data_IF_676213785147
#
_entry.id   IF_676213785147
#
_cell.length_a   1.000
_cell.length_b   1.000
_cell.length_c   1.000
_cell.angle_alpha   90.00
_cell.angle_beta   90.00
_cell.angle_gamma   90.00
#
_symmetry.space_group_name_H-M   'P 1'
#
loop_
_entity.id
_entity.type
_entity.pdbx_description
1 polymer ?
2 non-polymer ?
3 water ?
#
# COMPACT_ATOMS: atom_id res chain seq x y z
N UNK A 3 14.11 -8.20 12.89
CA UNK A 3 12.75 -7.98 13.41
C UNK A 3 11.67 -8.55 12.46
N UNK A 4 10.53 -8.91 13.07
CA UNK A 4 9.42 -9.52 12.36
C UNK A 4 8.92 -8.57 11.28
N UNK A 5 8.34 -9.10 10.21
CA UNK A 5 7.73 -8.25 9.19
C UNK A 5 6.70 -7.23 9.75
N UNK A 6 5.89 -7.67 10.71
CA UNK A 6 4.95 -6.77 11.36
C UNK A 6 5.62 -5.51 11.93
N UNK A 7 6.72 -5.73 12.66
CA UNK A 7 7.51 -4.62 13.19
C UNK A 7 8.14 -3.70 12.20
N UNK A 8 8.63 -4.25 11.10
CA UNK A 8 9.22 -3.45 10.00
C UNK A 8 8.17 -2.52 9.38
N UNK A 9 6.98 -3.08 9.24
CA UNK A 9 5.86 -2.34 8.67
C UNK A 9 5.38 -1.21 9.63
N UNK A 10 5.26 -1.57 10.92
CA UNK A 10 4.83 -0.57 11.91
C UNK A 10 5.84 0.56 11.95
N UNK A 11 7.15 0.26 12.03
CA UNK A 11 8.15 1.34 12.10
C UNK A 11 8.12 2.24 10.88
N UNK A 12 8.01 1.60 9.68
CA UNK A 12 7.98 2.36 8.48
C UNK A 12 6.77 3.28 8.37
N UNK A 13 5.60 2.82 8.84
CA UNK A 13 4.42 3.68 8.85
C UNK A 13 4.59 4.84 9.82
N UNK A 14 5.15 4.54 10.99
CA UNK A 14 5.37 5.61 11.97
C UNK A 14 6.29 6.68 11.39
N UNK A 15 7.37 6.25 10.67
CA UNK A 15 8.22 7.19 10.01
C UNK A 15 7.44 8.02 8.96
N UNK A 16 6.67 7.34 8.11
CA UNK A 16 5.92 8.06 7.08
C UNK A 16 5.01 9.12 7.67
N UNK A 17 4.38 8.85 8.81
CA UNK A 17 3.43 9.83 9.38
C UNK A 17 4.12 11.13 9.70
N UNK A 18 5.42 11.06 10.05
CA UNK A 18 6.13 12.29 10.40
C UNK A 18 6.43 13.22 9.24
N UNK A 19 6.21 12.77 7.98
CA UNK A 19 6.38 13.63 6.83
C UNK A 19 5.06 14.32 6.36
N UNK A 20 4.01 14.18 7.17
CA UNK A 20 2.70 14.80 6.90
C UNK A 20 2.25 14.54 5.47
N UNK A 21 2.21 13.28 5.10
CA UNK A 21 1.74 13.02 3.74
C UNK A 21 0.27 13.42 3.57
N UNK A 22 -0.14 13.62 2.32
CA UNK A 22 -1.55 13.95 2.06
C UNK A 22 -2.47 12.92 2.67
N UNK A 23 -3.57 13.35 3.21
CA UNK A 23 -4.57 12.41 3.71
C UNK A 23 -5.07 11.40 2.69
N UNK A 24 -5.11 11.83 1.42
CA UNK A 24 -5.63 10.90 0.41
C UNK A 24 -4.69 9.75 0.14
N UNK A 25 -3.43 9.88 0.59
CA UNK A 25 -2.51 8.78 0.57
C UNK A 25 -2.42 8.14 1.95
N UNK A 26 -2.29 8.92 3.00
CA UNK A 26 -2.13 8.31 4.30
C UNK A 26 -3.30 7.45 4.77
N UNK A 27 -4.53 7.90 4.53
CA UNK A 27 -5.67 7.13 4.97
C UNK A 27 -5.66 5.67 4.44
N UNK A 28 -5.50 5.50 3.09
CA UNK A 28 -5.51 4.12 2.59
C UNK A 28 -4.27 3.33 3.05
N UNK A 29 -3.11 4.00 3.16
CA UNK A 29 -1.93 3.29 3.68
C UNK A 29 -2.19 2.82 5.08
N UNK A 30 -2.70 3.71 5.91
CA UNK A 30 -3.01 3.29 7.29
C UNK A 30 -4.02 2.14 7.37
N UNK A 31 -5.03 2.23 6.53
CA UNK A 31 -6.06 1.21 6.53
C UNK A 31 -5.47 -0.14 6.04
N UNK A 32 -4.63 -0.06 5.00
CA UNK A 32 -3.99 -1.31 4.50
C UNK A 32 -3.08 -1.97 5.55
N UNK A 33 -2.30 -1.13 6.21
CA UNK A 33 -1.43 -1.61 7.28
C UNK A 33 -2.25 -2.24 8.39
N UNK A 34 -3.35 -1.57 8.73
CA UNK A 34 -4.22 -2.09 9.72
C UNK A 34 -4.85 -3.45 9.39
N UNK A 35 -5.29 -3.64 8.13
CA UNK A 35 -5.76 -4.93 7.73
C UNK A 35 -4.64 -5.98 7.72
N UNK A 36 -3.41 -5.58 7.38
CA UNK A 36 -2.30 -6.50 7.47
C UNK A 36 -2.07 -6.96 8.88
N UNK A 37 -2.15 -6.06 9.82
CA UNK A 37 -2.03 -6.46 11.24
C UNK A 37 -3.10 -7.50 11.61
N UNK A 38 -4.36 -7.24 11.17
CA UNK A 38 -5.42 -8.21 11.42
C UNK A 38 -5.05 -9.57 10.87
N UNK A 39 -4.53 -9.59 9.62
CA UNK A 39 -4.16 -10.88 9.03
C UNK A 39 -2.98 -11.57 9.76
N UNK A 40 -1.98 -10.81 10.23
CA UNK A 40 -0.91 -11.44 11.03
C UNK A 40 -1.51 -12.09 12.27
N UNK A 41 -2.47 -11.43 12.88
CA UNK A 41 -3.08 -11.92 14.11
C UNK A 41 -4.02 -13.08 13.94
N UNK A 42 -4.71 -13.12 12.83
CA UNK A 42 -5.81 -14.05 12.63
C UNK A 42 -5.56 -15.18 11.64
N UNK A 43 -4.68 -14.95 10.68
CA UNK A 43 -4.43 -15.92 9.65
C UNK A 43 -3.02 -15.75 9.12
N UNK A 44 -2.02 -15.92 10.01
CA UNK A 44 -0.61 -15.74 9.66
C UNK A 44 -0.11 -16.72 8.60
N UNK A 45 0.82 -16.28 7.77
CA UNK A 45 1.42 -17.13 6.75
C UNK A 45 2.56 -16.42 6.12
N UNK A 46 3.30 -17.14 5.29
CA UNK A 46 4.42 -16.51 4.59
C UNK A 46 3.92 -15.42 3.57
N UNK A 47 2.72 -15.58 3.07
CA UNK A 47 2.13 -14.57 2.21
C UNK A 47 1.75 -13.30 2.94
N UNK A 48 1.18 -13.44 4.12
CA UNK A 48 0.89 -12.24 4.96
C UNK A 48 2.24 -11.57 5.36
N UNK A 49 3.26 -12.37 5.68
CA UNK A 49 4.56 -11.78 5.96
C UNK A 49 5.09 -10.95 4.77
N UNK A 50 5.01 -11.50 3.54
CA UNK A 50 5.42 -10.76 2.38
C UNK A 50 4.59 -9.48 2.15
N UNK A 51 3.27 -9.56 2.46
CA UNK A 51 2.44 -8.40 2.38
C UNK A 51 2.99 -7.30 3.29
N UNK A 52 3.30 -7.69 4.54
CA UNK A 52 3.82 -6.71 5.48
C UNK A 52 5.13 -6.11 5.03
N UNK A 53 6.05 -6.94 4.47
CA UNK A 53 7.28 -6.39 3.92
C UNK A 53 7.03 -5.43 2.77
N UNK A 54 6.02 -5.75 1.91
CA UNK A 54 5.70 -4.86 0.83
C UNK A 54 5.10 -3.50 1.29
N UNK A 55 4.29 -3.53 2.35
CA UNK A 55 3.79 -2.31 2.87
C UNK A 55 4.82 -1.49 3.56
N UNK A 56 5.76 -2.17 4.23
CA UNK A 56 6.90 -1.43 4.82
C UNK A 56 7.68 -0.70 3.74
N UNK A 57 7.96 -1.43 2.65
CA UNK A 57 8.69 -0.84 1.53
C UNK A 57 7.95 0.33 0.84
N UNK A 58 6.61 0.21 0.77
CA UNK A 58 5.82 1.29 0.23
C UNK A 58 5.97 2.58 1.09
N UNK A 59 5.86 2.36 2.40
CA UNK A 59 5.98 3.47 3.34
C UNK A 59 7.35 4.12 3.21
N UNK A 60 8.37 3.29 3.10
CA UNK A 60 9.73 3.83 2.96
C UNK A 60 9.99 4.54 1.62
N UNK A 61 9.29 4.08 0.56
CA UNK A 61 9.41 4.76 -0.71
C UNK A 61 8.71 6.09 -0.68
N UNK A 62 7.55 6.14 0.03
CA UNK A 62 6.88 7.44 0.24
C UNK A 62 7.70 8.42 1.10
N UNK A 63 8.42 7.86 2.06
CA UNK A 63 9.38 8.67 2.85
C UNK A 63 10.50 9.22 1.95
N UNK A 64 11.03 8.38 1.07
CA UNK A 64 12.12 8.84 0.22
C UNK A 64 11.63 9.90 -0.76
N UNK A 65 10.41 9.72 -1.31
CA UNK A 65 9.87 10.76 -2.15
C UNK A 65 9.71 12.10 -1.46
N UNK A 66 9.32 12.03 -0.20
CA UNK A 66 9.14 13.24 0.57
C UNK A 66 10.48 13.96 0.83
N UNK A 67 11.50 13.18 1.10
CA UNK A 67 12.85 13.70 1.33
C UNK A 67 13.36 14.35 0.05
N UNK A 68 13.17 13.66 -1.05
CA UNK A 68 13.53 14.24 -2.34
C UNK A 68 12.78 15.57 -2.62
N UNK A 69 11.49 15.62 -2.31
CA UNK A 69 10.70 16.84 -2.48
C UNK A 69 11.21 18.00 -1.64
N UNK A 70 11.57 17.70 -0.41
CA UNK A 70 12.01 18.68 0.53
C UNK A 70 13.38 19.25 0.09
N UNK A 71 14.26 18.38 -0.42
CA UNK A 71 15.58 18.81 -0.94
C UNK A 71 15.43 19.71 -2.17
N UNK A 72 14.64 19.28 -3.14
CA UNK A 72 14.33 20.11 -4.33
C UNK A 72 13.73 21.46 -3.90
N UNK A 73 12.99 21.52 -2.79
CA UNK A 73 12.56 22.79 -2.19
C UNK A 73 13.74 23.47 -1.46
N UNK B 3 -18.44 -4.11 -9.05
CA UNK B 3 -17.34 -5.05 -9.12
C UNK B 3 -16.77 -5.42 -7.75
N UNK B 4 -16.22 -6.62 -7.67
CA UNK B 4 -15.60 -7.15 -6.45
C UNK B 4 -14.35 -6.37 -6.08
N UNK B 5 -13.98 -6.37 -4.80
CA UNK B 5 -12.74 -5.70 -4.38
C UNK B 5 -11.50 -6.14 -5.19
N UNK B 6 -11.38 -7.41 -5.49
CA UNK B 6 -10.29 -7.87 -6.32
C UNK B 6 -10.25 -7.10 -7.65
N UNK B 7 -11.43 -6.93 -8.30
CA UNK B 7 -11.45 -6.19 -9.57
C UNK B 7 -11.14 -4.72 -9.42
N UNK B 8 -11.64 -4.06 -8.36
CA UNK B 8 -11.42 -2.64 -8.20
C UNK B 8 -9.95 -2.37 -7.90
N UNK B 9 -9.32 -3.26 -7.12
CA UNK B 9 -7.90 -3.09 -6.84
C UNK B 9 -7.09 -3.16 -8.12
N UNK B 10 -7.43 -4.12 -8.99
CA UNK B 10 -6.63 -4.27 -10.22
C UNK B 10 -6.85 -3.13 -11.21
N UNK B 11 -8.12 -2.68 -11.33
CA UNK B 11 -8.46 -1.55 -12.15
C UNK B 11 -7.80 -0.25 -11.72
N UNK B 12 -7.83 -0.01 -10.39
CA UNK B 12 -7.15 1.18 -9.89
C UNK B 12 -5.62 1.18 -10.11
N UNK B 13 -5.01 -0.01 -9.96
CA UNK B 13 -3.59 -0.13 -10.22
C UNK B 13 -3.24 0.06 -11.67
N UNK B 14 -4.10 -0.43 -12.54
CA UNK B 14 -3.88 -0.19 -13.99
C UNK B 14 -3.92 1.28 -14.32
N UNK B 15 -4.85 2.02 -13.70
CA UNK B 15 -4.93 3.44 -13.91
C UNK B 15 -3.65 4.15 -13.38
N UNK B 16 -3.23 3.76 -12.17
CA UNK B 16 -2.02 4.30 -11.65
C UNK B 16 -0.80 4.13 -12.55
N UNK B 17 -0.66 2.96 -13.20
CA UNK B 17 0.50 2.74 -14.02
C UNK B 17 0.62 3.72 -15.14
N UNK B 18 -0.52 4.21 -15.62
CA UNK B 18 -0.52 5.18 -16.71
C UNK B 18 0.03 6.56 -16.38
N UNK B 19 0.16 6.84 -15.10
CA UNK B 19 0.77 8.04 -14.60
C UNK B 19 2.28 7.91 -14.38
N UNK B 20 2.85 6.72 -14.64
CA UNK B 20 4.31 6.52 -14.49
C UNK B 20 4.86 7.05 -13.17
N UNK B 21 4.26 6.61 -12.07
CA UNK B 21 4.86 6.95 -10.77
C UNK B 21 6.24 6.38 -10.62
N UNK B 22 7.01 6.99 -9.71
CA UNK B 22 8.36 6.49 -9.47
C UNK B 22 8.37 5.01 -9.09
N UNK B 23 9.32 4.26 -9.67
CA UNK B 23 9.46 2.87 -9.25
C UNK B 23 9.58 2.62 -7.75
N UNK B 24 10.16 3.61 -7.05
CA UNK B 24 10.29 3.41 -5.59
C UNK B 24 8.96 3.31 -4.88
N UNK B 25 7.90 3.86 -5.50
CA UNK B 25 6.54 3.72 -5.02
C UNK B 25 5.81 2.57 -5.75
N UNK B 26 5.98 2.49 -7.08
CA UNK B 26 5.18 1.50 -7.84
C UNK B 26 5.59 0.07 -7.55
N UNK B 27 6.90 -0.20 -7.43
CA UNK B 27 7.32 -1.56 -7.21
C UNK B 27 6.67 -2.18 -5.94
N UNK B 28 6.71 -1.44 -4.79
CA UNK B 28 6.03 -2.05 -3.62
C UNK B 28 4.52 -2.11 -3.69
N UNK B 29 3.92 -1.15 -4.40
CA UNK B 29 2.45 -1.23 -4.60
C UNK B 29 2.12 -2.51 -5.38
N UNK B 30 2.90 -2.77 -6.47
CA UNK B 30 2.68 -3.98 -7.22
C UNK B 30 2.84 -5.25 -6.40
N UNK B 31 3.85 -5.25 -5.51
CA UNK B 31 4.02 -6.39 -4.65
C UNK B 31 2.90 -6.56 -3.64
N UNK B 32 2.43 -5.43 -3.03
CA UNK B 32 1.31 -5.54 -2.12
C UNK B 32 0.09 -6.13 -2.77
N UNK B 33 -0.16 -5.65 -3.99
CA UNK B 33 -1.28 -6.14 -4.75
C UNK B 33 -1.10 -7.63 -5.11
N UNK B 34 0.14 -8.02 -5.49
CA UNK B 34 0.45 -9.41 -5.75
C UNK B 34 0.07 -10.32 -4.57
N UNK B 35 0.48 -9.92 -3.36
CA UNK B 35 0.15 -10.66 -2.18
C UNK B 35 -1.32 -10.68 -1.86
N UNK B 36 -1.99 -9.54 -2.07
CA UNK B 36 -3.41 -9.49 -1.89
C UNK B 36 -4.14 -10.46 -2.83
N UNK B 37 -3.71 -10.49 -4.10
CA UNK B 37 -4.34 -11.38 -5.06
C UNK B 37 -4.21 -12.85 -4.59
N UNK B 38 -3.03 -13.19 -4.12
CA UNK B 38 -2.83 -14.52 -3.56
C UNK B 38 -3.74 -14.83 -2.43
N UNK B 39 -3.89 -13.85 -1.54
CA UNK B 39 -4.81 -14.03 -0.41
C UNK B 39 -6.24 -14.22 -0.85
N UNK B 40 -6.72 -13.48 -1.83
CA UNK B 40 -8.11 -13.62 -2.30
C UNK B 40 -8.36 -15.01 -2.85
N UNK B 41 -7.34 -15.50 -3.55
CA UNK B 41 -7.48 -16.73 -4.29
C UNK B 41 -7.43 -17.92 -3.33
N UNK B 42 -6.65 -17.79 -2.26
CA UNK B 42 -6.30 -18.88 -1.38
C UNK B 42 -6.89 -18.85 0.00
N UNK B 43 -7.10 -17.66 0.56
CA UNK B 43 -7.60 -17.54 1.92
C UNK B 43 -8.55 -16.36 1.95
N UNK B 44 -9.60 -16.40 1.13
CA UNK B 44 -10.47 -15.26 1.10
C UNK B 44 -11.19 -15.04 2.42
N UNK B 45 -11.57 -13.79 2.64
CA UNK B 45 -12.26 -13.33 3.87
C UNK B 45 -12.69 -11.88 3.73
N UNK B 46 -13.57 -11.41 4.63
CA UNK B 46 -13.94 -10.02 4.65
C UNK B 46 -12.71 -9.15 4.92
N UNK B 47 -11.72 -9.68 5.65
CA UNK B 47 -10.49 -8.89 5.92
C UNK B 47 -9.66 -8.75 4.65
N UNK B 48 -9.54 -9.85 3.90
CA UNK B 48 -8.83 -9.76 2.61
C UNK B 48 -9.59 -8.81 1.67
N UNK B 49 -10.91 -8.87 1.65
CA UNK B 49 -11.63 -7.94 0.81
C UNK B 49 -11.39 -6.49 1.18
N UNK B 50 -11.33 -6.24 2.50
CA UNK B 50 -11.11 -4.90 2.97
C UNK B 50 -9.69 -4.45 2.58
N UNK B 51 -8.74 -5.34 2.72
CA UNK B 51 -7.40 -5.05 2.24
C UNK B 51 -7.38 -4.62 0.78
N UNK B 52 -8.04 -5.40 -0.05
CA UNK B 52 -8.16 -5.05 -1.47
C UNK B 52 -8.76 -3.67 -1.72
N UNK B 53 -9.83 -3.36 -0.98
CA UNK B 53 -10.43 -2.06 -1.07
C UNK B 53 -9.48 -0.98 -0.68
N UNK B 54 -8.68 -1.23 0.39
CA UNK B 54 -7.69 -0.24 0.82
C UNK B 54 -6.60 0.00 -0.21
N UNK B 55 -6.18 -1.10 -0.87
CA UNK B 55 -5.17 -0.95 -1.92
C UNK B 55 -5.71 -0.29 -3.14
N UNK B 56 -6.99 -0.53 -3.46
CA UNK B 56 -7.62 0.24 -4.54
C UNK B 56 -7.64 1.74 -4.25
N UNK B 57 -8.04 2.04 -3.00
CA UNK B 57 -8.10 3.44 -2.57
C UNK B 57 -6.74 4.10 -2.57
N UNK B 58 -5.70 3.32 -2.21
CA UNK B 58 -4.33 3.84 -2.28
C UNK B 58 -3.96 4.21 -3.68
N UNK B 59 -4.22 3.29 -4.62
CA UNK B 59 -3.89 3.56 -5.99
C UNK B 59 -4.62 4.79 -6.57
N UNK B 60 -5.89 4.93 -6.20
CA UNK B 60 -6.69 6.08 -6.63
C UNK B 60 -6.27 7.38 -5.99
N UNK B 61 -5.75 7.28 -4.76
CA UNK B 61 -5.13 8.41 -4.14
C UNK B 61 -3.85 8.85 -4.79
N UNK B 62 -3.03 7.86 -5.17
CA UNK B 62 -1.81 8.16 -5.90
C UNK B 62 -2.08 8.77 -7.29
N UNK B 63 -3.16 8.32 -7.94
CA UNK B 63 -3.65 8.93 -9.20
C UNK B 63 -4.02 10.40 -8.96
N UNK B 64 -4.82 10.66 -7.91
CA UNK B 64 -5.24 12.06 -7.64
C UNK B 64 -4.01 12.95 -7.44
N UNK B 65 -3.00 12.43 -6.72
CA UNK B 65 -1.78 13.19 -6.48
C UNK B 65 -0.91 13.39 -7.72
N UNK B 66 -0.89 12.35 -8.56
CA UNK B 66 -0.26 12.41 -9.86
C UNK B 66 -0.81 13.46 -10.79
N UNK B 67 -2.12 13.62 -10.76
CA UNK B 67 -2.76 14.59 -11.57
C UNK B 67 -2.26 15.97 -11.19
N UNK B 68 -2.31 16.23 -9.88
CA UNK B 68 -1.86 17.53 -9.32
C UNK B 68 -0.39 17.75 -9.74
N UNK B 69 0.42 16.71 -9.57
CA UNK B 69 1.82 16.85 -9.90
C UNK B 69 2.12 17.09 -11.36
N UNK B 70 1.36 16.44 -12.21
CA UNK B 70 1.51 16.56 -13.63
C UNK B 70 1.21 17.98 -14.10
N UNK B 71 0.22 18.62 -13.49
CA UNK B 71 -0.17 19.94 -13.97
C UNK B 71 0.84 21.04 -13.56
X LIG C 1 16.07 6.33 4.03
X LIG C 1 15.65 6.75 5.30
X LIG C 1 14.86 6.43 3.13
X LIG C 1 15.31 5.95 1.85
X LIG C 1 13.73 5.53 3.58
X LIG C 1 14.16 4.16 3.70
X LIG D 1 -13.12 -6.79 8.02
X LIG D 1 -14.14 -7.57 8.74
X LIG D 1 -12.47 -5.68 8.89
X LIG D 1 -11.60 -6.23 9.94
X LIG D 1 -13.63 -4.77 9.37
X LIG D 1 -13.22 -3.53 10.03
#
# INVERSE_FOLDING_TARGET
GGPAPLSTMQTALMRLRTYHPSPIILKPVEQAVNHAITLVNTSPSSVVDALCRSLAELCLGLVQEAIDASILSQQESSNSLDLVRHTP
GGPAPLSTMQTALMRLRTYHPSPIILKPVEQAVNHAITLVNTSPSSVVDALCRSLAELCLGLVQEAIDASILSQQESSNSLDLVRHTP
GOL C1 O1 C2 O2 C3 O3
GOL C1 O1 C2 O2 C3 O3
#
